data_IF_365000709752
#
_entry.id   IF_365000709752
#
_cell.length_a   1.000
_cell.length_b   1.000
_cell.length_c   1.000
_cell.angle_alpha   90.00
_cell.angle_beta   90.00
_cell.angle_gamma   90.00
#
_symmetry.space_group_name_H-M   'P 1'
#
loop_
_entity.id
_entity.type
_entity.pdbx_description
1 polymer ?
#
# COMPACT_ATOMS: atom_id res chain seq x y z
N UNK A 1 -17.07 -9.79 -0.62
CA UNK A 1 -15.90 -9.88 -0.07
C UNK A 1 -15.96 -8.26 1.32
N UNK A 2 -16.69 -8.62 2.01
CA UNK A 2 -16.62 -7.06 2.57
C UNK A 2 -16.53 -7.76 4.26
N UNK A 3 -16.81 -9.14 4.45
CA UNK A 3 -16.91 -9.73 5.75
C UNK A 3 -15.37 -9.63 6.63
N UNK A 4 -14.22 -9.84 4.95
CA UNK A 4 -12.77 -10.13 6.02
C UNK A 4 -11.93 -8.92 5.93
N UNK A 5 -12.69 -7.79 5.46
CA UNK A 5 -12.55 -6.53 5.13
C UNK A 5 -13.08 -5.79 6.65
N UNK A 6 -14.37 -6.26 7.18
CA UNK A 6 -14.86 -5.61 8.12
C UNK A 6 -13.94 -5.97 9.69
N UNK A 7 -13.40 -7.07 9.18
CA UNK A 7 -12.81 -7.40 10.64
C UNK A 7 -11.24 -7.05 10.33
N UNK A 8 -10.15 -6.86 9.49
CA UNK A 8 -10.15 -5.98 9.22
C UNK A 8 -9.89 -4.36 10.13
N UNK A 9 -10.58 -3.85 9.39
CA UNK A 9 -11.08 -2.43 9.94
C UNK A 9 -11.28 -2.03 11.61
N UNK A 10 -12.49 -3.12 11.64
CA UNK A 10 -13.25 -3.32 12.98
C UNK A 10 -12.03 -3.32 13.81
N UNK A 11 -11.24 -5.09 13.75
CA UNK A 11 -10.43 -5.62 14.63
C UNK A 11 -9.26 -5.96 14.67
N UNK A 12 -8.63 -5.91 13.62
CA UNK A 12 -7.17 -6.16 13.18
C UNK A 12 -6.63 -5.20 13.32
N UNK A 13 -6.56 -3.85 12.76
CA UNK A 13 -6.31 -2.65 12.45
C UNK A 13 -6.12 -2.11 13.83
N UNK A 14 -6.97 -1.68 14.62
CA UNK A 14 -7.41 -1.08 15.90
C UNK A 14 -6.11 -1.80 17.21
N UNK A 15 -6.05 -2.92 16.58
CA UNK A 15 -5.36 -3.73 17.70
C UNK A 15 -3.98 -3.96 17.37
N UNK A 16 -3.82 -3.79 16.21
CA UNK A 16 -2.45 -3.71 15.83
C UNK A 16 -1.54 -2.60 16.17
N UNK A 17 -2.47 -1.12 16.16
CA UNK A 17 -2.35 0.15 16.13
C UNK A 17 -2.08 0.29 17.55
N UNK A 18 -2.74 -0.41 18.82
CA UNK A 18 -2.46 -0.71 20.39
C UNK A 18 -1.69 -1.56 20.98
N UNK A 19 -1.02 -2.38 19.83
CA UNK A 19 0.19 -3.03 20.22
C UNK A 19 1.55 -2.10 19.57
N UNK A 20 1.07 -1.81 18.48
CA UNK A 20 2.58 -0.85 17.80
C UNK A 20 3.09 0.59 18.47
N UNK A 21 1.90 0.48 19.12
CA UNK A 21 1.96 2.15 20.29
C UNK A 21 3.14 1.66 21.24
N UNK A 22 2.51 0.93 22.29
CA UNK A 22 3.39 0.13 23.34
C UNK A 22 4.46 0.23 22.61
N UNK A 23 5.73 0.29 21.52
CA UNK A 23 6.72 0.38 20.99
C UNK A 23 6.94 1.47 20.31
N UNK A 24 6.35 2.46 20.44
CA UNK A 24 6.37 3.97 19.80
C UNK A 24 6.33 3.72 18.75
N UNK A 25 5.55 2.97 17.88
CA UNK A 25 5.63 2.55 16.73
C UNK A 25 4.13 3.30 16.33
N UNK A 26 4.22 4.15 14.92
CA UNK A 26 3.05 4.71 14.33
C UNK A 26 2.70 4.14 13.16
N UNK A 27 1.24 3.09 13.80
CA UNK A 27 1.34 2.72 12.28
C UNK A 27 -0.04 3.15 11.30
N UNK A 28 0.30 3.54 9.59
CA UNK A 28 -0.69 3.65 9.21
C UNK A 28 -0.92 2.97 8.33
N UNK A 29 -2.41 2.80 8.27
CA UNK A 29 -2.88 1.74 6.63
C UNK A 29 -2.55 2.11 5.68
N UNK A 30 -2.61 1.50 4.71
CA UNK A 30 -2.66 2.08 3.26
C UNK A 30 -3.48 1.09 2.21
N UNK A 31 -4.64 1.95 1.92
CA UNK A 31 -6.07 0.90 1.27
C UNK A 31 -6.62 1.87 -0.03
N UNK A 32 -5.87 1.20 -1.19
CA UNK A 32 -5.91 1.70 -2.23
C UNK A 32 -7.13 1.29 -2.83
N UNK A 33 -8.28 0.50 -3.03
CA UNK A 33 -8.84 0.11 -3.72
C UNK A 33 -10.74 0.54 -3.52
N UNK A 34 -10.92 0.97 -2.52
CA UNK A 34 -12.13 1.46 -1.96
C UNK A 34 -12.27 2.61 -2.32
N UNK A 35 -13.40 3.89 -2.88
CA UNK A 35 -13.61 4.49 -3.15
C UNK A 35 -12.78 5.60 -3.79
N UNK A 36 -11.85 4.90 -5.03
CA UNK A 36 -10.97 5.25 -6.26
C UNK A 36 -11.81 5.02 -7.92
N UNK A 37 -12.36 6.35 -7.91
CA UNK A 37 -12.63 6.26 -9.62
C UNK A 37 -11.51 5.12 -10.42
N UNK A 38 -11.91 5.50 -11.45
CA UNK A 38 -10.99 4.58 -12.22
C UNK A 38 -9.77 5.58 -13.32
N UNK A 39 -10.17 6.81 -12.91
CA UNK A 39 -9.20 7.86 -12.77
C UNK A 39 -8.60 8.33 -11.81
N UNK A 40 -8.71 7.86 -10.42
CA UNK A 40 -8.57 7.79 -9.52
C UNK A 40 -7.13 6.49 -9.34
N UNK A 41 -7.63 5.56 -10.42
CA UNK A 41 -6.55 4.46 -10.15
C UNK A 41 -5.36 4.43 -10.82
N UNK A 42 -5.22 5.33 -11.71
CA UNK A 42 -4.43 5.66 -12.58
C UNK A 42 -3.30 6.57 -11.27
N UNK A 43 -3.61 7.93 -10.48
CA UNK A 43 -3.41 7.78 -9.68
C UNK A 43 -2.99 6.63 -8.03
N UNK A 44 -3.75 6.18 -7.95
CA UNK A 44 -3.77 5.48 -6.81
C UNK A 44 -2.05 5.03 -6.71
N UNK A 45 -1.06 4.50 -7.91
CA UNK A 45 -0.01 3.82 -7.39
C UNK A 45 0.85 4.86 -7.01
N UNK A 46 0.90 5.99 -7.91
CA UNK A 46 1.68 7.35 -6.67
C UNK A 46 1.47 7.83 -5.88
N UNK A 47 0.14 7.77 -4.95
CA UNK A 47 -0.22 7.99 -3.67
C UNK A 47 0.01 6.85 -2.48
N UNK A 48 0.15 5.88 -3.19
CA UNK A 48 0.53 4.63 -2.60
C UNK A 48 2.28 5.05 -2.11
N UNK A 49 2.51 4.86 -3.56
CA UNK A 49 4.46 4.92 -3.03
C UNK A 49 4.54 6.01 -2.49
N UNK A 50 3.75 7.40 -2.78
CA UNK A 50 4.12 8.65 -1.46
C UNK A 50 4.39 8.07 -0.27
N UNK A 51 3.18 7.55 0.32
CA UNK A 51 3.00 6.83 1.82
C UNK A 51 4.12 5.55 2.01
N UNK A 52 4.36 4.93 1.39
CA UNK A 52 5.72 3.96 1.70
C UNK A 52 6.94 4.98 1.38
N UNK A 53 7.29 5.82 0.89
CA UNK A 53 8.36 6.42 1.01
C UNK A 53 8.61 7.50 1.89
N UNK A 54 7.62 8.18 2.56
CA UNK A 54 6.99 8.49 3.98
C UNK A 54 7.64 7.60 4.96
N UNK A 55 7.36 6.42 5.07
CA UNK A 55 7.61 5.36 6.21
C UNK A 55 8.83 4.87 6.32
N UNK A 56 9.08 4.83 7.05
CA UNK A 56 10.44 3.48 7.70
C UNK A 56 10.48 2.04 7.23
N UNK A 57 9.34 1.35 7.53
CA UNK A 57 9.45 0.09 7.34
C UNK A 57 7.83 0.11 6.27
N UNK A 58 7.55 -0.94 5.18
CA UNK A 58 6.29 -1.45 4.98
C UNK A 58 6.32 -3.25 5.45
N UNK A 59 4.87 -3.17 5.85
CA UNK A 59 4.57 -4.50 5.76
C UNK A 59 2.99 -5.03 5.04
N UNK A 60 4.00 -5.77 3.69
CA UNK A 60 3.21 -6.03 3.00
C UNK A 60 1.90 -8.02 3.23
N UNK A 61 1.10 -7.34 3.57
CA UNK A 61 0.26 -8.77 3.79
C UNK A 61 -0.84 -9.06 2.65
N UNK A 62 -0.13 -10.24 2.10
CA UNK A 62 -0.93 -10.80 0.54
C UNK A 62 -1.63 -11.71 1.40
N UNK A 63 -2.58 -11.83 0.54
CA UNK A 63 -3.90 -13.23 0.79
C UNK A 63 -3.44 -13.72 -0.47
N UNK A 64 -4.82 -14.87 -0.37
CA UNK A 64 -4.23 -16.18 -1.61
C UNK A 64 -4.49 -15.69 -3.33
N UNK A 65 -4.66 -14.69 -3.53
CA UNK A 65 -4.48 -13.74 -4.78
C UNK A 65 -3.78 -12.71 -4.96
N UNK A 66 -2.82 -12.51 -5.68
CA UNK A 66 -1.83 -11.63 -5.69
C UNK A 66 -2.89 -10.61 -6.87
N UNK A 67 -3.81 -10.34 -6.94
CA UNK A 67 -4.43 -9.17 -7.59
C UNK A 67 -3.45 -9.28 -9.44
N UNK A 68 -3.83 -7.88 -10.37
CA UNK A 68 -3.08 -8.04 -11.44
C UNK A 68 -2.03 -6.86 -11.26
N UNK A 69 -0.74 -7.61 -11.48
CA UNK A 69 0.19 -6.33 -11.92
C UNK A 69 -0.11 -5.24 -12.92
N UNK A 70 -0.49 -4.23 -12.55
CA UNK A 70 -0.33 -3.21 -13.52
C UNK A 70 0.88 -2.89 -14.63
N UNK A 71 0.91 -2.77 -15.57
CA UNK A 71 1.80 -2.39 -16.55
C UNK A 71 2.63 -0.93 -16.19
N UNK A 72 3.70 -0.76 -15.64
CA UNK A 72 4.27 0.41 -14.88
C UNK A 72 3.56 1.60 -14.73
N UNK A 73 3.47 1.93 -13.23
CA UNK A 73 2.89 3.27 -13.04
C UNK A 73 3.31 4.44 -13.52
N UNK A 74 2.28 5.25 -14.05
CA UNK A 74 3.16 6.45 -14.25
C UNK A 74 3.46 7.45 -13.66
N UNK A 75 4.54 7.23 -12.85
CA UNK A 75 5.04 8.31 -12.01
C UNK A 75 6.11 9.67 -12.07
N UNK A 76 6.02 10.37 -11.81
CA UNK A 76 6.93 11.45 -11.91
C UNK A 76 8.36 11.17 -11.78
N UNK A 77 9.24 12.31 -12.86
CA UNK A 77 10.81 11.97 -12.79
C UNK A 77 11.35 12.48 -11.56
N UNK A 78 10.75 11.78 -9.87
CA UNK A 78 11.10 12.48 -8.69
C UNK A 78 12.27 11.43 -8.58
N UNK A 79 13.52 11.42 -7.47
CA UNK A 79 14.40 11.15 -6.91
C UNK A 79 14.03 10.07 -5.94
N UNK A 80 12.75 10.16 -5.32
CA UNK A 80 12.29 8.98 -4.40
C UNK A 80 11.71 7.82 -4.98
N UNK A 81 11.41 7.97 -6.56
CA UNK A 81 11.11 6.70 -7.52
C UNK A 81 11.86 6.25 -8.16
N UNK A 82 13.08 6.30 -7.91
CA UNK A 82 14.16 5.95 -8.95
C UNK A 82 14.32 4.14 -7.90
N UNK A 83 13.79 3.83 -7.43
CA UNK A 83 14.53 2.54 -6.60
C UNK A 83 12.78 1.36 -7.54
N UNK A 84 12.28 2.34 -7.81
CA UNK A 84 10.63 1.69 -8.73
C UNK A 84 11.62 1.36 -10.23
N UNK A 85 12.65 2.20 -10.84
CA UNK A 85 12.64 1.70 -11.74
C UNK A 85 14.03 1.08 -11.68
N UNK A 86 14.83 1.22 -11.01
CA UNK A 86 16.25 -0.01 -11.18
C UNK A 86 15.51 -1.48 -11.03
N UNK A 87 14.31 -1.48 -9.77
CA UNK A 87 13.83 -3.27 -9.72
C UNK A 87 12.86 -3.21 -10.88
N UNK A 88 12.36 -2.61 -11.81
CA UNK A 88 11.68 -3.20 -12.95
C UNK A 88 12.36 -4.44 -13.96
N UNK A 89 13.23 -4.78 -13.86
CA UNK A 89 13.55 -6.49 -14.30
C UNK A 89 13.27 -7.41 -13.48
N UNK A 90 12.05 -7.28 -12.67
CA UNK A 90 11.67 -8.78 -11.73
C UNK A 90 10.59 -9.10 -12.08
N UNK A 91 9.41 -8.17 -13.06
CA UNK A 91 8.32 -8.75 -13.67
C UNK A 91 8.21 -9.63 -14.99
N UNK A 92 8.17 -10.59 -14.77
CA UNK A 92 8.01 -12.12 -15.66
C UNK A 92 7.02 -11.54 -16.34
#
# INVERSE_FOLDING_TARGET
MHSERDVLVRSVFPELRRRAAQHRLHLQEVELRWGVTEEESERAAQLCLSEVCRSQMLVGILGERYGMASPKPDLPDLPQYSWVRQNQSIYW
#
